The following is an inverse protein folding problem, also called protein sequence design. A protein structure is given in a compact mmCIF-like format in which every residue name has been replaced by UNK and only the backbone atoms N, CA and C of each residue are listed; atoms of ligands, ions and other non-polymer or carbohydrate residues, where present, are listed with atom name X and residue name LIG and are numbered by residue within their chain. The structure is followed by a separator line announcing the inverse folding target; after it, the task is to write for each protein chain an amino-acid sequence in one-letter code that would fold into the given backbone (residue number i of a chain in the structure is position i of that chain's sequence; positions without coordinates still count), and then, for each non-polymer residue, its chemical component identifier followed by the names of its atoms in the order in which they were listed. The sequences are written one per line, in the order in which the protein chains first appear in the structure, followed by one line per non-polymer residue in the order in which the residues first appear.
data_IF_077102694570
#
_entry.id   IF_077102694570
#
_cell.length_a   1.000
_cell.length_b   1.000
_cell.length_c   1.000
_cell.angle_alpha   90.00
_cell.angle_beta   90.00
_cell.angle_gamma   90.00
#
_symmetry.space_group_name_H-M   'P 1'
#
loop_
_entity.id
_entity.type
_entity.pdbx_description
1 polymer ?
#
# COMPACT_ATOMS: atom_id res chain seq x y z
N UNK A 1 -26.29 -16.49 -6.03
CA UNK A 1 -25.53 -17.52 -5.76
C UNK A 1 -25.52 -17.68 -4.25
N UNK A 2 -24.64 -17.28 -3.51
CA UNK A 2 -24.58 -17.49 -1.82
C UNK A 2 -25.75 -17.29 -1.18
N UNK A 3 -26.99 -16.39 -1.23
CA UNK A 3 -28.05 -15.87 -0.56
C UNK A 3 -28.91 -17.60 -1.08
N UNK A 4 -29.30 -17.95 -2.35
CA UNK A 4 -29.58 -18.76 -2.71
C UNK A 4 -29.44 -20.49 -1.55
N UNK A 5 -28.29 -20.57 -1.72
CA UNK A 5 -27.65 -21.54 -1.25
C UNK A 5 -27.73 -21.29 0.67
N UNK A 6 -27.32 -20.09 1.01
CA UNK A 6 -27.84 -19.54 2.17
C UNK A 6 -29.23 -20.25 2.63
N UNK A 7 -30.18 -19.88 2.09
CA UNK A 7 -31.86 -19.67 2.81
C UNK A 7 -31.90 -21.37 2.78
N UNK A 8 -31.57 -22.09 1.29
CA UNK A 8 -31.72 -23.44 1.04
C UNK A 8 -31.16 -24.38 2.54
N UNK A 9 -29.72 -23.80 2.99
CA UNK A 9 -29.21 -24.42 4.00
C UNK A 9 -29.43 -24.13 4.92
N UNK A 10 -30.45 -23.21 5.83
CA UNK A 10 -30.81 -22.40 7.16
C UNK A 10 -32.04 -23.32 6.94
N UNK A 11 -33.25 -23.44 6.06
CA UNK A 11 -33.80 -24.36 6.02
C UNK A 11 -34.24 -25.23 6.15
N UNK A 12 -33.04 -26.08 5.55
CA UNK A 12 -33.31 -27.69 5.57
C UNK A 12 -32.14 -28.14 7.18
N UNK A 13 -31.24 -27.34 7.59
CA UNK A 13 -31.12 -27.42 8.81
C UNK A 13 -31.87 -27.36 9.93
N UNK A 14 -32.93 -26.56 9.44
CA UNK A 14 -34.16 -26.71 10.85
C UNK A 14 -35.33 -27.33 10.28
N UNK A 15 -35.40 -28.53 9.42
CA UNK A 15 -36.02 -29.41 8.75
C UNK A 15 -37.29 -28.46 8.76
N UNK A 16 -37.25 -27.72 7.32
CA UNK A 16 -38.23 -27.25 7.38
C UNK A 16 -38.61 -27.28 5.48
N UNK A 17 -40.17 -27.47 5.55
CA UNK A 17 -40.02 -27.56 4.08
C UNK A 17 -40.57 -26.43 2.95
N UNK A 18 -40.46 -26.25 1.76
CA UNK A 18 -40.36 -24.77 1.10
C UNK A 18 -41.88 -24.28 1.05
N UNK A 19 -42.88 -25.00 1.24
CA UNK A 19 -44.05 -24.55 1.82
C UNK A 19 -44.20 -24.13 2.86
N UNK A 20 -43.67 -24.35 4.01
CA UNK A 20 -43.62 -23.96 5.28
C UNK A 20 -43.15 -22.44 5.45
N UNK A 21 -41.64 -22.93 4.65
CA UNK A 21 -40.77 -21.35 4.43
C UNK A 21 -41.77 -20.04 3.61
N UNK A 22 -42.78 -20.66 2.44
CA UNK A 22 -43.30 -19.89 1.48
C UNK A 22 -44.50 -18.90 2.79
N UNK A 23 -45.33 -19.93 3.10
CA UNK A 23 -46.32 -19.59 4.41
C UNK A 23 -45.89 -18.09 5.38
N UNK A 24 -44.72 -18.53 5.86
CA UNK A 24 -44.04 -17.85 7.23
C UNK A 24 -43.68 -16.23 6.11
N UNK A 25 -43.39 -16.60 4.51
CA UNK A 25 -42.71 -15.19 3.75
C UNK A 25 -43.91 -14.85 3.03
N UNK A 26 -45.42 -15.18 3.25
CA UNK A 26 -46.34 -14.64 2.30
C UNK A 26 -46.41 -14.72 1.10
N UNK A 27 -45.56 -15.67 0.34
CA UNK A 27 -44.99 -15.98 -0.62
C UNK A 27 -45.81 -17.44 -1.17
N UNK A 28 -45.24 -17.85 -2.77
CA UNK A 28 -45.41 -19.14 -2.96
C UNK A 28 -44.45 -20.01 -2.75
N UNK A 29 -44.52 -21.18 -2.68
CA UNK A 29 -43.18 -22.47 -2.55
C UNK A 29 -42.82 -21.95 -4.00
N UNK A 30 -43.06 -21.97 -4.66
CA UNK A 30 -42.30 -21.80 -6.50
C UNK A 30 -41.53 -20.51 -6.62
N UNK A 31 -41.87 -19.26 -5.56
CA UNK A 31 -41.13 -18.31 -5.08
C UNK A 31 -40.14 -18.79 -4.45
N UNK A 32 -40.20 -19.27 -3.25
CA UNK A 32 -38.92 -19.93 -2.77
C UNK A 32 -37.81 -21.05 -3.04
N UNK A 33 -38.03 -21.96 -4.13
CA UNK A 33 -37.53 -22.61 -4.83
C UNK A 33 -37.26 -22.29 -6.09
N UNK A 34 -37.52 -20.75 -6.71
CA UNK A 34 -36.74 -20.52 -7.65
C UNK A 34 -35.21 -19.37 -6.96
N UNK A 35 -35.72 -19.02 -5.46
CA UNK A 35 -34.63 -18.08 -4.41
C UNK A 35 -33.79 -19.47 -4.07
N UNK A 36 -33.36 -20.26 -3.99
CA UNK A 36 -32.99 -21.74 -3.51
C UNK A 36 -32.41 -22.07 -5.03
N UNK A 37 -32.58 -21.99 -5.98
CA UNK A 37 -31.70 -22.47 -7.45
C UNK A 37 -31.30 -21.43 -7.82
N UNK A 38 -31.20 -19.99 -6.96
CA UNK A 38 -31.02 -18.72 -7.78
C UNK A 38 -31.62 -18.47 -9.26
N UNK A 39 -32.26 -19.00 -9.36
CA UNK A 39 -33.48 -18.42 -10.31
C UNK A 39 -34.41 -16.93 -9.95
N UNK A 40 -34.38 -16.55 -8.76
CA UNK A 40 -34.79 -15.16 -8.60
C UNK A 40 -34.23 -14.86 -6.89
N UNK A 41 -33.78 -13.76 -7.37
CA UNK A 41 -33.68 -13.51 -5.43
C UNK A 41 -35.00 -13.10 -4.77
N UNK A 42 -35.09 -13.23 -3.61
CA UNK A 42 -36.36 -12.71 -2.37
C UNK A 42 -35.94 -11.23 -2.65
N UNK A 43 -37.14 -10.74 -2.45
CA UNK A 43 -37.55 -9.18 -2.46
C UNK A 43 -36.49 -8.48 -0.99
N UNK A 44 -35.94 -7.29 -1.29
CA UNK A 44 -35.39 -6.53 -0.15
C UNK A 44 -36.20 -6.11 0.26
N UNK A 45 -37.24 -6.42 1.02
CA UNK A 45 -38.26 -6.12 1.81
C UNK A 45 -38.40 -7.59 2.15
N UNK A 46 -38.41 -8.71 2.36
CA UNK A 46 -38.58 -10.20 3.14
C UNK A 46 -37.04 -10.47 3.80
N UNK A 47 -35.92 -9.61 3.52
CA UNK A 47 -34.65 -9.88 4.16
C UNK A 47 -34.73 -9.69 5.62
N UNK A 48 -35.15 -8.43 6.22
CA UNK A 48 -35.68 -8.65 7.61
C UNK A 48 -36.35 -9.54 8.46
N UNK A 49 -37.69 -10.27 7.64
CA UNK A 49 -38.02 -11.58 8.16
C UNK A 49 -37.96 -12.85 8.15
N UNK A 50 -36.75 -12.53 6.82
CA UNK A 50 -35.35 -14.11 6.46
C UNK A 50 -35.05 -14.33 7.86
N UNK A 51 -34.32 -13.10 8.09
CA UNK A 51 -33.25 -12.92 9.37
C UNK A 51 -33.94 -13.94 10.67
N UNK A 52 -34.89 -12.99 10.70
CA UNK A 52 -35.95 -13.18 12.12
C UNK A 52 -36.74 -14.27 12.27
N UNK A 53 -36.62 -14.95 10.53
CA UNK A 53 -37.61 -16.46 10.89
C UNK A 53 -36.16 -17.44 11.31
N UNK A 54 -35.12 -17.07 10.44
CA UNK A 54 -34.03 -18.39 10.80
C UNK A 54 -33.25 -17.92 11.88
N UNK A 55 -32.94 -17.03 12.49
CA UNK A 55 -32.85 -16.26 13.85
C UNK A 55 -31.18 -16.11 13.47
N UNK A 56 -31.07 -15.42 12.40
CA UNK A 56 -29.52 -15.11 11.93
C UNK A 56 -29.76 -13.33 11.41
N UNK A 57 -28.23 -13.17 11.49
CA UNK A 57 -28.46 -11.55 10.90
C UNK A 57 -28.44 -11.40 9.36
N UNK A 58 -29.19 -10.40 9.22
CA UNK A 58 -29.26 -9.89 7.38
C UNK A 58 -27.73 -10.58 6.63
N UNK A 59 -26.64 -10.19 7.74
CA UNK A 59 -25.30 -10.60 6.61
C UNK A 59 -24.74 -11.89 6.88
N UNK A 60 -25.49 -12.52 7.82
CA UNK A 60 -25.24 -13.87 7.53
C UNK A 60 -25.90 -14.45 6.47
N UNK A 61 -26.95 -13.85 6.00
CA UNK A 61 -28.29 -14.63 4.80
C UNK A 61 -26.95 -14.51 3.99
N UNK A 62 -26.18 -13.36 3.43
CA UNK A 62 -25.96 -13.33 2.50
C UNK A 62 -24.34 -13.87 2.38
N UNK A 63 -24.19 -14.71 3.52
CA UNK A 63 -22.79 -15.02 3.71
C UNK A 63 -21.42 -15.06 3.11
N UNK A 64 -21.21 -13.82 2.90
CA UNK A 64 -19.93 -13.37 2.42
C UNK A 64 -18.91 -14.22 2.10
N UNK A 65 -18.41 -14.56 1.12
CA UNK A 65 -17.15 -15.66 1.29
C UNK A 65 -15.90 -15.17 2.05
N UNK A 66 -15.27 -15.87 2.77
CA UNK A 66 -14.18 -15.37 3.20
C UNK A 66 -13.06 -14.36 2.80
N UNK A 67 -12.59 -14.81 1.07
CA UNK A 67 -12.06 -14.07 0.23
C UNK A 67 -12.99 -12.59 0.14
N UNK A 68 -14.07 -12.69 -0.23
CA UNK A 68 -14.99 -11.61 -0.27
C UNK A 68 -14.65 -10.58 1.02
N UNK A 69 -14.78 -11.27 2.57
CA UNK A 69 -14.69 -10.52 3.55
C UNK A 69 -12.89 -9.87 3.75
N UNK A 70 -12.29 -10.87 3.09
CA UNK A 70 -10.48 -10.31 3.24
C UNK A 70 -10.18 -8.86 2.19
N UNK A 71 -11.27 -8.71 0.97
CA UNK A 71 -11.29 -7.87 -0.04
C UNK A 71 -12.21 -6.71 0.66
N UNK A 72 -13.09 -7.12 1.22
CA UNK A 72 -13.66 -5.91 2.31
C UNK A 72 -12.73 -5.16 3.30
N UNK A 73 -12.37 -5.96 4.12
CA UNK A 73 -11.08 -5.90 5.42
C UNK A 73 -10.05 -4.48 4.77
N UNK A 74 -9.71 -5.05 3.08
CA UNK A 74 -8.69 -4.61 2.17
C UNK A 74 -9.03 -3.15 2.40
N UNK A 75 -10.28 -2.93 1.35
CA UNK A 75 -10.60 -1.83 1.00
C UNK A 75 -11.28 -1.10 1.87
N UNK A 76 -11.61 -1.33 3.21
CA UNK A 76 -12.27 -0.33 4.05
C UNK A 76 -10.44 0.12 4.47
N UNK A 77 -9.48 -0.67 4.81
CA UNK A 77 -8.10 0.22 5.06
C UNK A 77 -8.19 1.33 4.45
N UNK A 78 -8.53 0.97 2.60
CA UNK A 78 -7.44 1.52 2.07
C UNK A 78 -8.47 3.09 1.61
N UNK A 79 -9.81 2.48 1.67
CA UNK A 79 -10.91 3.76 1.43
C UNK A 79 -10.93 4.97 2.39
N UNK A 80 -11.07 4.08 3.77
CA UNK A 80 -11.03 5.10 4.72
C UNK A 80 -10.04 6.29 5.45
N UNK A 81 -10.14 7.35 5.81
CA UNK A 81 -9.04 8.20 6.48
C UNK A 81 -8.63 7.80 7.58
N UNK A 82 -10.06 7.60 8.79
CA UNK A 82 -9.59 7.32 9.68
C UNK A 82 -10.42 6.25 9.99
N UNK A 83 -10.08 4.30 10.76
CA UNK A 83 -10.31 4.03 10.93
C UNK A 83 -11.14 3.75 12.50
N UNK A 84 -12.50 3.76 12.77
CA UNK A 84 -13.27 4.00 13.77
C UNK A 84 -12.41 2.46 14.56
N UNK A 85 -12.50 2.22 16.17
CA UNK A 85 -12.19 1.54 16.94
C UNK A 85 -13.22 0.44 16.46
N UNK A 86 -14.31 0.43 15.87
CA UNK A 86 -15.39 -0.46 15.77
C UNK A 86 -14.93 -0.99 14.28
N UNK A 87 -14.42 -0.43 13.41
CA UNK A 87 -13.49 -0.95 12.05
C UNK A 87 -12.51 -1.85 12.59
N UNK A 88 -11.69 -1.46 13.25
CA UNK A 88 -10.20 -2.45 13.82
C UNK A 88 -10.68 -3.85 14.89
N UNK A 89 -11.82 -3.24 15.95
CA UNK A 89 -12.41 -4.54 16.34
C UNK A 89 -12.98 -5.61 15.79
N UNK A 90 -13.85 -5.49 14.43
CA UNK A 90 -14.42 -6.06 14.03
C UNK A 90 -13.54 -7.00 13.03
N UNK A 91 -12.17 -6.07 12.41
CA UNK A 91 -10.98 -6.58 11.45
C UNK A 91 -10.52 -7.70 12.46
N UNK A 92 -9.83 -7.05 13.41
CA UNK A 92 -8.99 -8.27 13.95
C UNK A 92 -9.76 -9.36 14.60
N UNK A 93 -11.29 -8.97 14.94
CA UNK A 93 -11.76 -10.35 15.52
C UNK A 93 -11.89 -11.68 14.27
N UNK A 94 -12.10 -11.32 12.81
CA UNK A 94 -12.17 -11.58 12.04
C UNK A 94 -10.92 -12.45 11.82
N UNK A 95 -9.77 -11.43 11.38
CA UNK A 95 -8.37 -12.41 11.15
C UNK A 95 -8.10 -12.99 11.68
N UNK A 96 -8.09 -13.22 13.37
CA UNK A 96 -7.89 -13.96 14.56
C UNK A 96 -8.57 -15.26 14.08
N UNK A 97 -9.72 -15.20 13.79
CA UNK A 97 -10.66 -16.43 13.57
C UNK A 97 -10.34 -17.54 12.20
N UNK A 98 -9.78 -16.21 11.48
CA UNK A 98 -9.07 -17.10 10.36
C UNK A 98 -7.21 -17.47 10.36
N UNK A 99 -6.76 -17.20 10.84
CA UNK A 99 -5.65 -17.47 11.33
C UNK A 99 -5.74 -19.10 11.82
N UNK A 100 -6.81 -19.09 13.05
CA UNK A 100 -6.56 -20.15 14.04
C UNK A 100 -7.59 -21.27 12.69
N UNK A 101 -8.15 -20.93 11.71
CA UNK A 101 -8.98 -21.68 10.87
C UNK A 101 -7.79 -22.45 10.04
N UNK A 102 -6.81 -21.40 10.24
CA UNK A 102 -5.85 -21.92 8.81
C UNK A 102 -6.01 -21.06 7.38
N UNK A 103 -6.87 -20.29 7.33
CA UNK A 103 -7.54 -19.84 6.25
C UNK A 103 -6.24 -18.68 5.62
N UNK A 104 -5.47 -18.93 5.08
CA UNK A 104 -4.66 -17.85 4.30
C UNK A 104 -3.80 -17.39 5.34
N UNK A 105 -3.27 -18.00 6.29
CA UNK A 105 -2.94 -17.28 7.68
C UNK A 105 -1.94 -16.27 7.11
N UNK A 106 -1.15 -16.45 6.11
CA UNK A 106 -0.04 -15.50 5.96
C UNK A 106 -0.48 -14.13 5.47
N UNK A 107 -1.39 -14.05 5.08
CA UNK A 107 -2.08 -13.17 4.00
C UNK A 107 -2.84 -12.63 5.09
N UNK A 108 -3.77 -13.07 5.91
CA UNK A 108 -4.61 -12.54 7.14
C UNK A 108 -3.45 -11.69 8.08
N UNK A 109 -1.88 -12.27 8.45
CA UNK A 109 -0.82 -11.21 9.47
C UNK A 109 -0.51 -10.34 8.77
N UNK A 110 -0.15 -10.45 7.20
CA UNK A 110 -0.08 -8.94 6.55
C UNK A 110 -1.28 -7.84 6.32
N UNK A 111 -2.44 -8.81 6.57
CA UNK A 111 -3.69 -7.45 6.24
C UNK A 111 -3.17 -7.03 7.71
N UNK A 112 -3.43 -7.33 8.89
CA UNK A 112 -3.40 -6.67 9.65
C UNK A 112 -2.37 -5.70 10.24
N UNK A 113 -0.89 -6.08 9.49
CA UNK A 113 0.36 -5.63 9.34
C UNK A 113 0.07 -4.03 8.98
N UNK A 114 -0.89 -4.51 7.63
CA UNK A 114 -0.91 -3.40 6.69
C UNK A 114 -2.03 -2.38 7.59
N UNK A 115 -3.25 -3.08 8.22
CA UNK A 115 -3.98 -2.08 8.98
C UNK A 115 -3.09 -1.00 10.05
N UNK A 116 -2.04 -1.43 10.79
CA UNK A 116 -1.42 -1.12 11.98
C UNK A 116 -0.48 -0.37 10.89
N UNK A 117 -0.20 -0.49 9.60
CA UNK A 117 0.84 0.67 9.53
C UNK A 117 -0.06 1.74 8.71
N UNK A 118 -1.05 1.47 8.08
CA UNK A 118 -1.96 2.70 7.59
C UNK A 118 -2.06 3.50 8.89
N UNK A 119 -2.76 3.21 10.01
CA UNK A 119 -2.94 3.65 11.59
C UNK A 119 -1.92 4.65 11.82
N UNK A 120 -0.42 3.95 11.92
CA UNK A 120 0.34 4.45 12.72
C UNK A 120 1.12 5.91 12.15
N UNK A 121 0.57 5.80 10.46
CA UNK A 121 1.21 6.93 9.27
C UNK A 121 -0.11 8.09 9.98
N UNK A 122 -0.87 8.09 9.67
CA UNK A 122 -2.08 8.85 10.03
C UNK A 122 -1.79 9.38 11.41
N UNK A 123 -2.02 8.68 12.36
CA UNK A 123 -1.04 8.96 13.46
C UNK A 123 -0.16 10.23 13.84
N UNK A 124 0.64 9.95 12.97
CA UNK A 124 2.42 10.46 12.81
C UNK A 124 1.86 11.69 12.04
N UNK A 125 0.74 11.92 11.14
CA UNK A 125 0.41 13.31 10.10
C UNK A 125 -0.52 13.76 11.00
N UNK A 126 -1.73 13.19 12.22
CA UNK A 126 -2.05 14.60 13.20
C UNK A 126 -1.22 15.09 14.49
N UNK A 127 -0.10 14.31 14.58
CA UNK A 127 0.68 14.70 15.76
C UNK A 127 1.71 15.88 14.58
N UNK A 128 2.24 16.07 13.35
CA UNK A 128 2.55 17.04 13.26
C UNK A 128 1.98 18.00 12.31
N UNK A 129 0.37 17.84 12.31
CA UNK A 129 -0.81 19.04 12.22
C UNK A 129 -0.47 19.61 13.61
N UNK A 130 -0.75 18.84 14.64
CA UNK A 130 -1.09 19.70 16.21
C UNK A 130 0.15 20.13 16.07
N UNK A 131 1.30 19.30 16.27
CA UNK A 131 2.46 20.24 16.58
C UNK A 131 2.58 22.20 15.35
N UNK A 132 2.37 21.58 14.55
CA UNK A 132 2.58 22.55 13.73
C UNK A 132 1.46 24.01 14.16
N UNK A 133 0.23 23.95 14.65
CA UNK A 133 -0.81 24.47 15.39
C UNK A 133 0.04 25.15 16.63
N UNK A 134 0.54 24.45 17.49
CA UNK A 134 1.06 24.87 18.92
C UNK A 134 2.42 25.62 18.22
N UNK A 135 3.03 25.58 17.32
CA UNK A 135 4.40 26.28 17.21
C UNK A 135 3.88 27.80 16.12
N UNK A 136 2.49 27.60 15.81
CA UNK A 136 2.04 29.11 15.23
C UNK A 136 1.31 29.90 16.35
N UNK A 137 0.48 29.29 17.65
CA UNK A 137 0.43 30.22 19.08
C UNK A 137 1.71 30.73 19.45
N UNK A 138 2.73 29.39 19.78
CA UNK A 138 3.93 29.79 20.49
C UNK A 138 5.13 28.91 19.70
N UNK A 139 6.01 29.90 19.27
CA UNK A 139 6.97 29.39 18.51
C UNK A 139 8.22 28.75 19.34
N UNK A 140 8.06 29.38 20.38
CA UNK A 140 8.94 28.96 21.79
C UNK A 140 8.82 27.67 22.61
N UNK A 141 7.55 27.33 22.80
CA UNK A 141 7.57 25.75 22.60
C UNK A 141 7.97 24.28 21.92
N UNK A 142 8.03 23.44 23.00
CA UNK A 142 8.71 22.33 22.24
C UNK A 142 8.21 21.63 21.22
N UNK A 143 7.21 22.04 20.90
CA UNK A 143 6.42 21.19 19.55
C UNK A 143 7.32 21.40 18.74
N UNK A 144 8.58 21.54 18.05
CA UNK A 144 9.37 20.73 17.31
C UNK A 144 9.98 19.48 17.36
N UNK A 145 9.70 18.85 18.56
CA UNK A 145 9.92 17.67 18.61
C UNK A 145 9.44 16.71 18.02
N UNK A 146 7.89 16.72 18.67
CA UNK A 146 6.98 16.82 17.97
C UNK A 146 6.60 16.78 16.69
N UNK A 147 7.07 17.83 16.24
CA UNK A 147 6.79 18.25 14.61
C UNK A 147 8.04 16.86 13.98
N UNK A 148 8.97 17.33 14.54
CA UNK A 148 10.09 16.26 13.54
C UNK A 148 9.45 14.76 13.69
N UNK A 149 9.39 14.11 14.68
CA UNK A 149 8.34 12.77 14.97
C UNK A 149 7.07 12.47 13.99
N UNK A 150 6.57 13.27 13.67
CA UNK A 150 5.29 13.40 13.06
C UNK A 150 5.58 13.41 11.46
N UNK A 151 6.83 13.90 11.09
CA UNK A 151 6.91 14.27 9.74
C UNK A 151 8.05 13.09 9.37
N UNK A 152 9.18 12.82 9.78
CA UNK A 152 10.11 12.02 9.77
C UNK A 152 10.09 10.66 10.32
N UNK A 153 9.19 10.60 11.38
CA UNK A 153 9.45 9.42 12.33
C UNK A 153 10.29 9.47 13.32
N UNK A 154 10.58 9.06 14.51
CA UNK A 154 10.97 9.45 15.50
C UNK A 154 12.88 9.30 14.69
N UNK A 155 13.66 10.39 15.11
CA UNK A 155 15.07 10.35 14.67
C UNK A 155 15.59 9.80 15.66
N UNK A 156 16.44 8.87 16.03
CA UNK A 156 16.99 8.28 17.17
C UNK A 156 18.30 9.39 17.10
N UNK A 157 18.82 9.72 18.52
CA UNK A 157 20.20 10.06 18.68
C UNK A 157 20.88 10.12 17.47
N UNK A 158 21.51 11.44 17.10
CA UNK A 158 21.97 11.59 15.47
C UNK A 158 23.15 10.80 15.21
N UNK A 159 23.62 9.91 16.39
CA UNK A 159 24.77 9.31 16.33
C UNK A 159 23.99 7.80 16.23
N UNK A 160 22.99 7.63 15.83
CA UNK A 160 22.80 5.95 15.64
C UNK A 160 21.58 5.93 15.06
N UNK A 161 21.63 6.12 13.66
CA UNK A 161 20.22 4.96 13.40
C UNK A 161 20.59 3.64 13.35
N UNK A 162 18.95 3.27 13.42
CA UNK A 162 19.27 2.03 14.34
C UNK A 162 18.06 1.11 13.67
N UNK A 163 18.53 0.17 13.14
CA UNK A 163 17.92 -0.89 12.11
C UNK A 163 18.11 -2.31 12.78
N UNK A 164 19.02 -2.10 13.95
CA UNK A 164 19.83 -3.27 14.18
C UNK A 164 18.54 -4.55 14.50
N UNK A 165 17.40 -4.27 15.08
CA UNK A 165 16.97 -5.63 15.47
C UNK A 165 16.10 -5.91 13.95
N UNK A 166 15.82 -5.47 12.72
CA UNK A 166 15.90 -5.42 11.46
C UNK A 166 17.01 -6.35 10.94
N UNK A 167 17.84 -5.64 10.98
CA UNK A 167 19.04 -6.62 9.98
C UNK A 167 19.45 -7.37 10.29
N UNK A 168 19.49 -8.20 12.29
CA UNK A 168 19.52 -9.09 12.78
C UNK A 168 18.54 -10.32 12.14
N UNK A 169 17.12 -9.71 12.49
CA UNK A 169 16.34 -10.31 12.01
C UNK A 169 16.22 -10.88 10.31
N UNK A 170 16.98 -10.02 9.53
CA UNK A 170 17.29 -10.34 8.07
C UNK A 170 18.43 -11.01 7.77
N UNK A 171 19.11 -11.29 8.77
CA UNK A 171 20.61 -12.18 8.51
C UNK A 171 20.18 -13.15 9.17
N UNK A 172 19.00 -13.36 9.91
CA UNK A 172 18.46 -15.24 10.23
C UNK A 172 18.03 -15.58 9.14
N UNK A 173 16.79 -14.39 8.56
CA UNK A 173 16.05 -15.22 6.76
C UNK A 173 17.13 -15.18 5.85
N UNK A 174 18.17 -14.91 5.41
CA UNK A 174 19.23 -14.95 4.84
C UNK A 174 19.47 -16.02 5.12
N UNK A 175 19.82 -16.35 6.14
CA UNK A 175 20.61 -17.97 6.43
C UNK A 175 19.69 -18.86 6.06
N UNK A 176 18.68 -18.59 6.57
CA UNK A 176 17.40 -19.85 6.32
C UNK A 176 16.98 -20.34 4.47
N UNK A 177 17.28 -18.85 4.10
CA UNK A 177 16.34 -18.32 2.50
C UNK A 177 17.41 -17.86 1.97
N UNK A 178 18.83 -18.55 1.95
CA UNK A 178 19.94 -17.79 0.86
C UNK A 178 19.56 -17.66 -0.57
N UNK A 179 18.42 -18.86 -1.35
CA UNK A 179 17.83 -18.34 -2.30
C UNK A 179 16.70 -17.66 -2.91
N UNK A 180 16.37 -16.48 -1.32
CA UNK A 180 15.13 -15.42 -1.58
C UNK A 180 16.43 -14.66 -1.82
N UNK A 181 16.32 -13.88 -3.30
CA UNK A 181 16.55 -12.47 -3.58
C UNK A 181 16.12 -11.53 -2.46
N UNK A 182 14.66 -11.11 -1.90
CA UNK A 182 14.23 -10.71 -1.54
C UNK A 182 14.66 -10.39 0.04
N UNK A 183 15.34 -10.99 0.71
CA UNK A 183 15.71 -11.15 2.16
C UNK A 183 17.48 -10.32 1.92
N UNK A 184 17.77 -10.63 1.03
CA UNK A 184 19.03 -9.56 0.75
C UNK A 184 18.71 -8.23 0.33
N UNK A 185 17.91 -8.06 -0.50
CA UNK A 185 17.37 -6.81 -0.65
C UNK A 185 17.16 -6.02 0.34
N UNK A 186 16.14 -6.48 1.32
CA UNK A 186 15.80 -5.66 2.43
C UNK A 186 17.15 -5.64 3.41
N UNK A 187 17.69 -6.62 3.29
CA UNK A 187 18.86 -6.45 4.51
C UNK A 187 20.15 -5.52 3.88
N UNK A 188 20.29 -5.54 2.58
CA UNK A 188 21.41 -4.19 1.81
C UNK A 188 21.05 -2.94 2.54
N UNK A 189 19.30 -2.47 2.20
CA UNK A 189 18.60 -1.83 2.14
C UNK A 189 19.06 -1.10 3.81
N UNK A 190 18.45 -1.55 4.55
CA UNK A 190 18.84 -1.41 5.94
C UNK A 190 20.30 -1.79 6.39
N UNK A 191 21.33 -2.46 6.00
CA UNK A 191 22.54 -2.09 6.09
C UNK A 191 23.27 -0.46 5.50
N UNK A 192 22.66 -0.36 4.11
CA UNK A 192 23.28 0.72 3.80
C UNK A 192 22.42 2.02 4.23
N UNK A 193 21.70 2.16 5.39
CA UNK A 193 20.89 2.97 5.64
C UNK A 193 21.69 3.56 7.27
N UNK A 194 21.69 2.51 7.43
CA UNK A 194 22.90 2.45 8.82
C UNK A 194 24.09 2.61 8.42
N UNK A 195 24.76 2.99 7.20
CA UNK A 195 26.37 2.85 6.89
C UNK A 195 27.42 2.27 7.59
N UNK A 196 26.19 0.74 7.30
CA UNK A 196 27.13 -0.69 7.67
C UNK A 196 27.80 -1.39 6.69
N UNK A 197 28.87 -0.24 6.54
CA UNK A 197 29.19 -0.69 4.78
C UNK A 197 29.78 -2.15 4.73
N UNK A 198 30.93 -2.62 5.47
CA UNK A 198 31.16 -4.03 5.67
C UNK A 198 30.10 -4.91 5.23
N UNK A 199 29.48 -5.07 6.31
CA UNK A 199 28.09 -5.92 6.40
C UNK A 199 27.10 -6.21 4.80
N UNK A 200 27.49 -4.48 4.64
CA UNK A 200 26.31 -4.41 3.34
C UNK A 200 27.40 -5.24 1.91
N UNK A 201 28.61 -5.25 2.12
CA UNK A 201 30.07 -5.86 0.76
C UNK A 201 29.55 -7.28 1.35
N UNK A 202 29.34 -8.01 2.08
CA UNK A 202 29.28 -8.92 2.46
C UNK A 202 27.95 -9.95 1.62
N UNK A 203 26.85 -8.66 2.28
CA UNK A 203 25.29 -8.99 1.90
C UNK A 203 24.96 -8.64 0.38
N UNK A 204 25.82 -7.62 -0.54
CA UNK A 204 25.69 -7.81 -1.59
C UNK A 204 25.95 -9.34 -2.64
N UNK A 205 27.43 -9.43 -1.68
CA UNK A 205 27.66 -10.79 -2.60
C UNK A 205 26.70 -12.23 -2.90
N UNK A 206 25.69 -12.19 -1.73
CA UNK A 206 24.72 -12.87 -1.49
C UNK A 206 23.58 -12.44 -2.41
N UNK A 207 23.36 -11.26 -2.19
CA UNK A 207 22.31 -10.89 -3.84
C UNK A 207 22.74 -11.43 -5.24
N UNK A 208 24.11 -10.96 -5.43
CA UNK A 208 24.71 -11.24 -6.91
C UNK A 208 24.72 -12.99 -6.93
N UNK A 209 24.73 -13.49 -5.92
CA UNK A 209 24.56 -15.52 -6.32
C UNK A 209 23.37 -15.84 -6.86
N UNK A 210 21.91 -14.86 -6.49
CA UNK A 210 20.75 -15.60 -6.51
C UNK A 210 20.41 -14.22 -7.76
N UNK A 211 20.43 -13.31 -8.37
CA UNK A 211 19.91 -12.50 -8.45
C UNK A 211 20.75 -11.74 -10.13
N UNK A 212 20.11 -12.22 -11.20
CA UNK A 212 20.83 -12.33 -12.67
C UNK A 212 20.08 -10.71 -13.45
N UNK A 213 19.41 -10.20 -12.54
CA UNK A 213 18.50 -9.09 -13.26
C UNK A 213 19.31 -7.54 -13.28
N UNK A 214 19.09 -6.57 -13.32
CA UNK A 214 19.38 -5.59 -12.85
C UNK A 214 19.48 -4.92 -11.84
N UNK A 215 19.12 -6.16 -10.27
CA UNK A 215 18.66 -5.70 -9.41
C UNK A 215 20.61 -5.46 -8.62
N UNK A 216 21.27 -6.65 -8.78
CA UNK A 216 22.01 -6.78 -8.18
C UNK A 216 23.40 -5.75 -8.36
N UNK A 217 23.51 -5.34 -9.67
CA UNK A 217 24.18 -4.45 -10.06
C UNK A 217 23.59 -3.18 -9.90
N UNK A 218 22.60 -2.90 -9.67
CA UNK A 218 21.84 -1.20 -8.93
C UNK A 218 22.36 -1.38 -7.27
N UNK A 219 22.01 -2.20 -6.51
CA UNK A 219 22.81 -2.37 -5.61
C UNK A 219 24.40 -2.41 -4.99
N UNK A 220 25.16 -3.05 -5.98
CA UNK A 220 26.22 -2.49 -6.19
C UNK A 220 26.70 -1.06 -6.36
N UNK A 221 25.81 -0.37 -7.79
CA UNK A 221 25.89 0.96 -7.71
C UNK A 221 25.36 2.05 -5.63
N UNK A 222 24.63 1.46 -5.41
CA UNK A 222 24.20 2.19 -4.38
C UNK A 222 25.03 1.84 -3.03
N UNK A 223 25.73 0.85 -2.70
CA UNK A 223 27.20 0.15 -2.18
C UNK A 223 28.17 1.34 -2.71
N UNK A 224 28.56 1.58 -3.76
CA UNK A 224 29.36 2.27 -4.19
C UNK A 224 28.87 3.89 -3.56
N UNK A 225 28.32 4.34 -4.06
CA UNK A 225 27.78 5.86 -3.92
C UNK A 225 27.48 5.86 -2.26
N UNK A 226 27.36 5.01 -1.22
CA UNK A 226 27.75 5.46 0.05
C UNK A 226 28.57 5.29 0.58
N UNK A 227 29.70 4.46 -0.01
CA UNK A 227 31.22 4.33 0.26
C UNK A 227 31.77 5.47 -0.14
N UNK A 228 31.16 6.28 -0.69
CA UNK A 228 31.73 7.76 -1.76
C UNK A 228 32.01 7.42 -2.78
N UNK A 229 32.19 6.31 -3.40
CA UNK A 229 32.82 6.09 -4.89
C UNK A 229 32.07 6.87 -5.85
N UNK A 230 31.88 7.83 -6.01
CA UNK A 230 30.69 8.33 -6.73
C UNK A 230 31.01 8.19 -8.48
N UNK A 231 32.16 8.28 -8.63
CA UNK A 231 32.94 7.65 -9.94
C UNK A 231 32.43 6.15 -10.43
N UNK A 232 33.40 5.85 -9.67
CA UNK A 232 32.62 4.15 -9.90
C UNK A 232 30.89 3.82 -9.76
N UNK A 233 30.14 4.44 -8.99
CA UNK A 233 28.79 4.05 -8.97
C UNK A 233 28.26 4.57 -10.70
N UNK A 234 28.92 5.86 -10.92
CA UNK A 234 28.19 6.63 -11.93
C UNK A 234 28.72 5.52 -12.94
N UNK A 235 29.88 4.73 -13.10
CA UNK A 235 30.27 3.58 -14.03
C UNK A 235 29.36 2.69 -14.39
N UNK A 236 28.80 1.72 -13.32
CA UNK A 236 27.92 1.04 -12.99
C UNK A 236 26.68 1.34 -13.39
N UNK A 237 25.94 2.92 -13.49
CA UNK A 237 24.93 3.05 -13.57
C UNK A 237 24.67 3.53 -14.89
N UNK A 238 25.76 3.71 -15.59
CA UNK A 238 26.17 3.97 -17.31
C UNK A 238 25.86 2.87 -17.90
N UNK A 239 26.38 1.49 -17.12
CA UNK A 239 26.29 0.34 -18.05
C UNK A 239 24.76 -0.20 -17.77
N UNK A 240 23.78 0.20 -16.66
CA UNK A 240 22.55 0.04 -16.77
C UNK A 240 21.42 0.39 -17.45
N UNK A 241 21.91 1.54 -17.65
CA UNK A 241 21.62 2.60 -18.82
C UNK A 241 21.68 1.87 -20.47
N UNK A 242 22.83 1.49 -20.27
CA UNK A 242 23.20 0.61 -21.62
C UNK A 242 22.30 -0.42 -22.02
N UNK A 243 22.21 -1.38 -20.74
CA UNK A 243 21.78 -2.36 -20.90
C UNK A 243 20.26 -2.72 -20.25
N UNK A 244 19.90 -1.58 -19.69
CA UNK A 244 18.09 -1.74 -19.28
C UNK A 244 17.74 -0.67 -19.63
N UNK A 245 18.18 -0.07 -21.33
CA UNK A 245 17.32 1.70 -21.63
C UNK A 245 15.73 1.79 -21.30
N UNK A 246 15.29 0.43 -21.80
CA UNK A 246 13.68 0.74 -21.78
C UNK A 246 13.31 0.03 -19.93
N UNK A 247 13.77 -0.48 -19.51
CA UNK A 247 13.88 -0.39 -17.63
C UNK A 247 13.04 0.48 -17.04
N UNK A 248 11.55 0.31 -16.84
CA UNK A 248 11.64 1.39 -16.20
C UNK A 248 12.02 1.53 -14.32
N UNK A 249 11.81 0.60 -14.20
CA UNK A 249 12.95 0.81 -12.75
C UNK A 249 14.47 1.36 -12.86
N UNK A 250 15.19 0.72 -13.78
CA UNK A 250 15.83 1.36 -13.88
C UNK A 250 16.03 2.53 -13.45
N UNK A 251 14.84 3.31 -15.38
CA UNK A 251 15.28 4.64 -15.39
C UNK A 251 14.55 5.36 -13.96
N UNK A 252 14.00 5.10 -12.89
CA UNK A 252 13.82 5.47 -11.93
C UNK A 252 14.51 5.67 -11.30
N UNK A 253 15.63 4.57 -10.57
CA UNK A 253 17.19 4.82 -10.05
C UNK A 253 17.97 5.63 -11.08
N UNK A 254 18.26 6.09 -12.17
CA UNK A 254 19.39 6.81 -12.55
C UNK A 254 18.22 8.14 -12.05
N UNK A 255 16.76 8.54 -11.84
CA UNK A 255 16.64 10.06 -11.64
C UNK A 255 16.87 9.99 -10.38
N UNK A 256 16.85 8.86 -9.47
CA UNK A 256 17.19 9.59 -7.98
C UNK A 256 18.63 9.69 -8.08
N UNK A 257 19.49 8.92 -8.77
CA UNK A 257 20.73 9.31 -8.56
C UNK A 257 20.79 10.91 -9.09
N UNK A 258 20.47 11.41 -9.60
CA UNK A 258 20.13 12.84 -10.20
C UNK A 258 19.65 13.56 -9.18
N UNK A 259 18.49 13.41 -8.55
CA UNK A 259 18.25 13.68 -8.04
C UNK A 259 18.85 13.87 -6.47
N UNK A 260 20.01 12.95 -6.34
CA UNK A 260 20.74 13.39 -4.87
C UNK A 260 21.57 13.66 -5.37
N UNK A 261 22.14 14.11 -6.93
CA UNK A 261 23.13 15.46 -7.13
C UNK A 261 23.01 16.83 -7.00
N UNK A 262 20.81 16.91 -7.14
CA UNK A 262 20.17 17.98 -6.67
C UNK A 262 19.92 18.56 -8.55
N UNK A 263 20.35 17.34 -9.19
CA UNK A 263 20.09 17.63 -10.98
C UNK A 263 18.66 17.30 -10.84
N UNK A 264 17.72 17.91 -10.90
CA UNK A 264 16.05 17.43 -10.68
C UNK A 264 16.10 18.02 -12.24
N UNK A 265 16.48 18.33 -13.02
CA UNK A 265 15.76 18.61 -14.36
C UNK A 265 15.97 17.43 -15.29
N UNK A 266 17.58 16.09 -14.71
CA UNK A 266 18.08 15.33 -15.35
C UNK A 266 17.18 14.00 -14.70
N UNK A 267 16.45 14.57 -13.50
CA UNK A 267 15.96 13.22 -12.66
C UNK A 267 14.20 13.50 -13.25
N UNK A 268 13.80 14.72 -13.73
CA UNK A 268 12.50 14.78 -14.33
C UNK A 268 12.31 13.58 -15.72
N UNK A 269 13.67 14.39 -16.21
CA UNK A 269 13.77 13.62 -17.36
C UNK A 269 13.79 12.35 -17.54
N UNK A 270 14.45 11.76 -16.89
CA UNK A 270 14.20 10.11 -16.57
C UNK A 270 12.99 9.78 -15.94
N UNK A 271 12.62 10.47 -15.38
CA UNK A 271 10.97 9.95 -14.95
C UNK A 271 10.02 9.73 -15.84
N UNK A 272 10.16 11.41 -16.59
CA UNK A 272 9.42 10.94 -17.96
C UNK A 272 9.33 10.09 -19.15
N UNK A 273 10.73 9.72 -18.79
CA UNK A 273 11.09 8.42 -19.83
C UNK A 273 10.46 6.66 -19.11
N UNK A 274 10.70 7.21 -17.80
CA UNK A 274 10.12 5.90 -17.02
C UNK A 274 8.77 5.57 -17.14
N UNK A 275 7.74 6.71 -17.09
CA UNK A 275 6.80 6.97 -17.28
C UNK A 275 6.32 5.89 -18.92
N UNK A 276 6.70 6.67 -19.90
CA UNK A 276 6.91 6.09 -21.23
C UNK A 276 7.00 4.55 -20.33
N UNK A 277 8.09 4.28 -20.43
CA UNK A 277 8.34 2.69 -20.41
C UNK A 277 7.66 2.02 -19.66
N UNK A 278 6.89 2.52 -18.71
CA UNK A 278 5.83 1.67 -17.72
C UNK A 278 4.88 0.86 -18.81
N UNK A 279 4.43 2.37 -19.72
CA UNK A 279 2.87 2.65 -20.03
C UNK A 279 3.14 1.71 -21.61
N UNK A 280 4.35 1.27 -21.92
CA UNK A 280 4.85 0.29 -23.02
C UNK A 280 4.43 -0.98 -22.37
N UNK A 281 4.98 -1.32 -20.86
CA UNK A 281 5.01 -2.89 -20.42
C UNK A 281 3.40 -3.27 -20.70
N UNK A 282 3.41 -4.65 -20.50
CA UNK A 282 2.12 -5.32 -20.41
C UNK A 282 1.84 -5.34 -19.26
N UNK A 283 2.39 -5.43 -17.96
CA UNK A 283 2.51 -5.48 -16.72
C UNK A 283 1.58 -4.40 -16.60
N UNK A 284 -0.03 -5.05 -15.58
CA UNK A 284 -0.58 -4.47 -14.66
C UNK A 284 -0.72 -4.83 -13.57
N UNK A 285 -1.51 -3.98 -12.08
CA UNK A 285 -1.73 -2.27 -12.47
C UNK A 285 -0.30 -1.99 -12.64
N UNK A 286 -0.39 -0.60 -13.08
CA UNK A 286 0.96 0.20 -13.14
C UNK A 286 1.00 1.05 -12.16
N UNK A 287 2.12 1.22 -11.63
CA UNK A 287 2.76 1.78 -10.08
C UNK A 287 2.59 3.52 -10.42
N UNK A 288 2.11 3.83 -8.84
CA UNK A 288 2.27 5.19 -9.21
C UNK A 288 3.32 6.37 -9.04
N UNK A 289 4.68 5.35 -8.42
CA UNK A 289 5.72 5.91 -8.00
C UNK A 289 6.31 6.87 -8.94
N UNK A 290 6.53 6.41 -10.25
CA UNK A 290 7.15 7.49 -11.17
C UNK A 290 6.37 9.00 -11.73
N UNK A 291 4.99 9.01 -10.95
CA UNK A 291 4.45 10.19 -10.83
C UNK A 291 3.95 10.90 -9.89
N UNK A 292 4.48 9.65 -8.77
CA UNK A 292 4.85 10.82 -7.38
C UNK A 292 6.43 11.31 -7.51
N UNK A 293 7.24 10.84 -7.97
CA UNK A 293 8.64 11.18 -8.14
C UNK A 293 8.45 12.26 -9.15
N UNK A 294 8.08 12.30 -10.26
CA UNK A 294 7.70 13.75 -11.10
C UNK A 294 7.26 14.47 -10.47
N UNK A 295 6.64 14.34 -9.68
CA UNK A 295 5.68 15.33 -8.68
C UNK A 295 6.69 16.31 -7.89
N UNK A 296 7.31 15.11 -7.15
CA UNK A 296 8.49 15.65 -6.10
C UNK A 296 9.64 16.75 -6.94
N UNK A 297 10.13 15.98 -7.60
CA UNK A 297 10.82 16.72 -8.38
C UNK A 297 10.33 17.75 -9.35
N UNK A 298 9.15 17.87 -9.68
CA UNK A 298 9.03 18.89 -10.17
C UNK A 298 8.61 20.51 -9.35
N UNK A 299 8.27 20.10 -8.01
CA UNK A 299 8.12 20.87 -7.07
C UNK A 299 9.57 21.33 -6.90
N UNK A 300 10.45 20.56 -6.57
CA UNK A 300 11.73 20.78 -6.06
C UNK A 300 12.76 21.90 -7.36
N UNK A 301 12.39 21.58 -8.51
CA UNK A 301 12.95 22.66 -9.36
C UNK A 301 12.47 23.99 -9.68
N UNK A 302 11.11 23.88 -8.63
CA UNK A 302 10.31 25.09 -9.17
C UNK A 302 8.96 24.76 -9.95
N UNK A 303 8.92 24.28 -10.61
CA UNK A 303 7.59 23.67 -11.77
C UNK A 303 6.61 23.38 -10.71
N UNK A 304 5.79 24.08 -10.25
CA UNK A 304 4.91 23.69 -9.68
C UNK A 304 3.62 23.33 -10.68
N UNK A 305 3.79 23.41 -12.04
CA UNK A 305 2.56 23.46 -12.93
C UNK A 305 2.72 21.88 -13.06
N UNK A 306 3.95 21.38 -13.53
CA UNK A 306 4.36 20.00 -13.50
C UNK A 306 4.22 18.93 -12.07
N UNK A 307 4.35 19.47 -11.71
CA UNK A 307 4.25 18.87 -10.15
C UNK A 307 2.25 18.32 -9.93
N UNK A 308 1.94 19.25 -10.56
CA UNK A 308 0.34 19.32 -10.33
C UNK A 308 0.01 18.38 -11.42
N UNK A 309 0.37 18.64 -12.57
CA UNK A 309 0.14 17.66 -14.08
C UNK A 309 0.34 16.14 -13.86
N UNK A 310 1.74 15.96 -12.44
CA UNK A 310 2.15 14.78 -12.31
C UNK A 310 1.22 14.27 -11.65
N UNK A 311 0.94 14.87 -9.79
CA UNK A 311 -0.09 14.32 -9.48
C UNK A 311 -1.97 14.24 -10.05
N UNK A 312 -2.12 14.85 -11.20
CA UNK A 312 -3.25 14.64 -12.37
C UNK A 312 -3.28 13.23 -12.78
N UNK A 313 -1.99 12.85 -13.25
CA UNK A 313 -1.01 11.23 -14.18
C UNK A 313 -1.37 10.48 -12.79
N UNK A 314 -1.09 10.85 -11.70
CA UNK A 314 -0.96 9.78 -10.23
C UNK A 314 -2.65 9.52 -10.45
N UNK A 315 -3.58 10.29 -10.05
CA UNK A 315 -4.90 10.47 -9.80
C UNK A 315 -5.73 9.33 -11.07
N UNK A 316 -5.03 9.44 -12.59
CA UNK A 316 -5.70 8.67 -13.60
C UNK A 316 -4.84 7.36 -13.62
N UNK A 317 -4.02 6.80 -13.11
CA UNK A 317 -3.49 5.66 -12.66
C UNK A 317 -4.30 5.05 -11.60
N UNK A 318 -4.35 5.47 -10.93
CA UNK A 318 -5.36 5.41 -9.22
C UNK A 318 -6.75 4.80 -9.87
N UNK A 319 -7.37 5.58 -11.06
CA UNK A 319 -8.59 5.57 -10.93
C UNK A 319 -9.19 4.09 -12.15
N UNK A 320 -7.50 4.42 -13.59
CA UNK A 320 -7.99 3.56 -14.77
C UNK A 320 -7.18 1.73 -14.38
N UNK A 321 -6.29 1.79 -13.80
CA UNK A 321 -5.57 0.45 -13.62
C UNK A 321 -6.06 0.11 -11.77
N UNK A 322 -6.62 1.06 -11.10
CA UNK A 322 -6.57 0.70 -9.40
C UNK A 322 -8.46 0.55 -9.26
N UNK A 323 -9.32 1.24 -10.05
CA UNK A 323 -10.28 1.23 -10.00
C UNK A 323 -10.86 2.26 -8.73
N UNK A 324 -10.04 3.21 -8.37
CA UNK A 324 -10.20 3.89 -7.12
C UNK A 324 -10.53 5.29 -7.87
N UNK A 325 -12.28 5.22 -7.46
CA UNK A 325 -12.84 6.57 -7.53
C UNK A 325 -13.07 7.49 -6.66
N UNK A 326 -13.04 7.32 -5.12
CA UNK A 326 -12.82 7.66 -3.89
C UNK A 326 -12.08 6.84 -2.55
N UNK A 327 -12.56 7.81 -1.58
CA UNK A 327 -11.34 7.67 -0.46
C UNK A 327 -10.81 7.91 -0.62
N UNK A 328 -9.66 7.72 0.90
CA UNK A 328 -8.20 8.51 1.32
C UNK A 328 -7.21 8.13 0.22
N UNK A 329 -7.14 6.95 -0.27
CA UNK A 329 -6.01 6.67 -1.22
C UNK A 329 -6.17 7.68 -2.60
N UNK A 330 -7.45 8.28 -2.71
CA UNK A 330 -7.68 9.48 -4.06
C UNK A 330 -7.21 10.55 -3.38
N UNK A 331 -8.31 10.91 -2.38
CA UNK A 331 -7.86 12.26 -1.19
C UNK A 331 -6.82 12.74 -0.80
N UNK A 332 -6.07 12.18 -0.73
CA UNK A 332 -4.58 12.81 0.12
C UNK A 332 -3.96 13.23 -1.37
N UNK A 333 -3.94 12.51 -2.36
CA UNK A 333 -3.19 13.21 -3.74
C UNK A 333 -4.14 14.66 -4.32
N UNK A 334 -5.48 14.58 -4.32
CA UNK A 334 -6.11 15.68 -4.31
C UNK A 334 -5.77 16.70 -3.23
N UNK A 335 -5.39 16.28 -2.50
CA UNK A 335 -5.05 17.37 -1.20
C UNK A 335 -3.88 17.88 -1.20
N UNK A 336 -3.19 17.32 -2.50
CA UNK A 336 -1.30 17.53 -2.50
C UNK A 336 -1.58 18.93 -3.75
N UNK A 337 -2.63 18.13 -4.46
CA UNK A 337 -2.69 19.08 -5.76
C UNK A 337 -3.49 20.91 -5.34
N UNK A 338 -4.24 20.80 -4.33
CA UNK A 338 -5.06 21.71 -3.58
C UNK A 338 -3.87 22.60 -2.81
N UNK A 339 -2.79 22.11 -2.37
CA UNK A 339 -1.96 22.77 -2.00
C UNK A 339 -1.06 23.85 -2.48
N UNK A 340 -0.60 22.61 -3.70
CA UNK A 340 0.02 23.50 -4.93
C UNK A 340 -0.70 24.45 -5.35
N UNK A 341 -1.81 24.41 -6.22
CA UNK A 341 -2.84 25.46 -6.33
C UNK A 341 -2.67 26.49 -5.81
N UNK A 342 -2.78 26.44 -3.94
CA UNK A 342 -2.81 27.47 -4.14
C UNK A 342 -1.14 28.26 -3.46
N UNK A 343 -0.19 27.68 -3.59
CA UNK A 343 1.30 28.13 -3.81
C UNK A 343 1.25 29.07 -4.84
N UNK A 344 1.01 28.24 -6.31
CA UNK A 344 0.68 28.71 -7.21
C UNK A 344 0.16 30.21 -7.28
N UNK A 345 -0.79 30.39 -6.70
CA UNK A 345 -1.78 31.57 -6.74
C UNK A 345 -1.29 32.71 -6.20
N UNK A 346 -0.70 32.53 -4.74
CA UNK A 346 0.09 32.93 -3.78
C UNK A 346 1.27 33.50 -3.86
N UNK A 347 2.30 32.63 -5.00
CA UNK A 347 3.16 33.53 -5.89
C UNK A 347 3.03 34.64 -6.75
N UNK A 348 1.94 34.71 -7.31
CA UNK A 348 1.59 35.70 -7.89
C UNK A 348 0.87 37.06 -7.00
#
# INVERSE_FOLDING_TARGET
MELSNKIKQLRTQQGIKQEKLAEAMGVSAQAVSKWETGAALPDISLLPELSVYFGVTIDELFSISDDKEYERIQNMIWAKRDLTAQDIERAEKWIDAKIAEGFRAADCHNLRASMYNSLAGRYHERAAESAKAALEEDFTCDALNELNEGMAGRVPDWCMRNHYMLIEYLKDFTEKHPEDRRGWIWLLDNLLDDYRLNEAEEALKGLEKVDNTFRAPLYRANYLWYKGDRAAAGEVIGELERDFPNDWMVLMSIAEYAAMDCDYAKAIDYVKKAIVAQANDEKRPRFTDPYMSLAQFSELNGDIEGAIAAHEGELEILRNDYGVMSGETRDCVVRKIERLKKKLNGSK
#
